data_IF_155838853576
#
_entry.id   IF_155838853576
#
_cell.length_a   1.000
_cell.length_b   1.000
_cell.length_c   1.000
_cell.angle_alpha   90.00
_cell.angle_beta   90.00
_cell.angle_gamma   90.00
#
_symmetry.space_group_name_H-M   'P 1'
#
loop_
_entity.id
_entity.type
_entity.pdbx_description
1 polymer ?
#
# COMPACT_ATOMS: atom_id res chain seq x y z
N UNK A 1 15.67 -24.94 -2.32
CA UNK A 1 15.63 -23.13 -2.25
C UNK A 1 13.98 -23.20 -0.96
N UNK A 2 14.57 -23.17 0.07
CA UNK A 2 13.53 -23.39 0.75
C UNK A 2 12.53 -21.77 0.67
N UNK A 3 11.42 -21.55 0.15
CA UNK A 3 10.60 -20.80 -0.02
C UNK A 3 9.76 -20.43 0.74
N UNK A 4 9.70 -21.31 1.97
CA UNK A 4 8.66 -21.79 2.83
C UNK A 4 7.94 -20.54 4.09
N UNK A 5 8.45 -19.78 4.08
CA UNK A 5 8.34 -19.24 5.36
C UNK A 5 7.64 -17.38 5.21
N UNK A 6 7.65 -16.30 3.61
CA UNK A 6 7.25 -15.50 3.64
C UNK A 6 5.52 -15.33 3.93
N UNK A 7 5.21 -16.24 3.17
CA UNK A 7 3.56 -16.59 3.09
C UNK A 7 3.05 -16.68 4.47
N UNK A 8 3.03 -17.63 5.39
CA UNK A 8 2.38 -17.74 7.14
C UNK A 8 2.90 -16.22 7.48
N UNK A 9 4.28 -15.67 7.49
CA UNK A 9 4.80 -14.65 8.23
C UNK A 9 3.56 -13.57 8.39
N UNK A 10 3.15 -13.82 6.70
CA UNK A 10 2.46 -12.11 6.27
C UNK A 10 1.15 -12.28 7.16
N UNK A 11 0.51 -13.65 7.65
CA UNK A 11 -0.77 -13.83 7.96
C UNK A 11 -1.17 -13.17 9.28
N UNK A 12 -1.80 -12.66 9.73
CA UNK A 12 -2.79 -11.53 10.38
C UNK A 12 -1.79 -10.35 10.67
N UNK A 13 -1.02 -9.69 9.61
CA UNK A 13 -0.17 -8.72 9.59
C UNK A 13 -0.69 -7.40 9.55
N UNK A 14 -0.62 -5.93 9.80
CA UNK A 14 -0.43 -5.08 9.32
C UNK A 14 0.71 -4.61 8.39
N UNK A 15 0.66 -4.17 7.31
CA UNK A 15 1.11 -3.77 6.64
C UNK A 15 1.13 -2.01 6.36
N UNK A 16 2.52 -1.70 6.53
CA UNK A 16 2.37 0.37 5.76
C UNK A 16 3.50 0.07 4.85
N UNK A 17 2.58 0.70 3.72
CA UNK A 17 3.41 0.57 2.17
C UNK A 17 3.58 2.09 1.62
N UNK A 18 4.63 2.48 1.60
CA UNK A 18 4.31 4.12 1.11
C UNK A 18 5.62 3.98 -0.28
N UNK A 19 4.94 5.04 -0.87
CA UNK A 19 5.19 4.92 -2.54
C UNK A 19 4.39 3.74 -3.28
N UNK A 20 3.47 3.29 -2.81
CA UNK A 20 2.47 2.97 -3.65
C UNK A 20 2.21 2.46 -4.86
N UNK A 21 1.98 3.50 -5.39
CA UNK A 21 1.70 4.21 -6.74
C UNK A 21 3.13 3.81 -7.65
N UNK A 22 3.99 3.52 -6.87
CA UNK A 22 4.97 3.09 -8.00
C UNK A 22 4.93 1.83 -8.46
N UNK A 23 6.01 1.60 -9.70
CA UNK A 23 6.05 0.05 -10.42
C UNK A 23 5.95 -1.14 -9.20
N UNK A 24 7.27 -0.63 -8.14
CA UNK A 24 7.81 -2.16 -7.49
C UNK A 24 6.61 -2.45 -6.78
N UNK A 25 6.07 -1.01 -6.14
CA UNK A 25 4.83 -1.64 -4.48
C UNK A 25 3.84 -2.15 -5.54
N UNK A 26 3.12 -1.04 -6.18
CA UNK A 26 2.07 -2.29 -6.98
C UNK A 26 2.57 -3.37 -7.10
N UNK A 27 3.61 -4.57 -7.32
CA UNK A 27 3.88 -5.92 -7.76
C UNK A 27 3.58 -6.38 -6.10
N UNK A 28 4.65 -5.55 -5.27
CA UNK A 28 4.30 -6.01 -3.95
C UNK A 28 2.81 -6.06 -3.35
N UNK A 29 1.53 -5.30 -3.08
CA UNK A 29 0.74 -5.31 -3.04
C UNK A 29 -0.16 -6.14 -3.34
N UNK A 30 -0.19 -6.56 -4.87
CA UNK A 30 -0.33 -7.52 -5.88
C UNK A 30 -0.29 -8.82 -5.08
N UNK A 31 0.90 -9.19 -4.95
CA UNK A 31 1.31 -10.28 -4.51
C UNK A 31 0.63 -10.76 -3.30
N UNK A 32 1.02 -10.06 -2.31
CA UNK A 32 0.57 -10.23 -0.67
C UNK A 32 -0.89 -10.39 -0.89
N UNK A 33 -2.09 -9.61 -1.71
CA UNK A 33 -3.34 -10.18 -1.86
C UNK A 33 -3.65 -11.48 -2.33
N UNK A 34 -2.70 -11.84 -3.16
CA UNK A 34 -2.85 -13.10 -4.23
C UNK A 34 -2.23 -14.32 -3.32
N UNK A 35 -0.81 -13.78 -2.16
CA UNK A 35 -0.29 -15.17 -1.97
C UNK A 35 -1.01 -15.28 -0.14
N UNK A 36 -1.33 -14.22 0.18
CA UNK A 36 -1.82 -14.20 1.92
C UNK A 36 -3.14 -13.50 1.84
N UNK A 37 -4.17 -13.51 1.15
CA UNK A 37 -5.60 -13.36 1.70
C UNK A 37 -5.88 -12.59 3.01
N UNK A 38 -4.95 -13.66 4.22
CA UNK A 38 -5.43 -13.63 5.39
C UNK A 38 -4.45 -12.37 6.06
N UNK A 39 -3.52 -11.80 5.02
CA UNK A 39 -3.48 -10.18 5.85
C UNK A 39 -3.95 -9.32 6.41
N UNK A 40 -3.87 -8.81 7.40
CA UNK A 40 -4.70 -8.14 8.46
C UNK A 40 -5.31 -6.51 7.64
N UNK A 41 -4.41 -5.96 7.26
CA UNK A 41 -4.37 -4.56 6.76
C UNK A 41 -3.05 -4.21 5.71
N UNK A 42 -3.66 -3.31 4.46
CA UNK A 42 -2.92 -2.97 3.70
C UNK A 42 -2.85 -1.52 4.03
N UNK A 43 -2.25 -0.97 4.66
CA UNK A 43 -2.16 0.95 4.91
C UNK A 43 -1.03 1.59 3.55
N UNK A 44 -1.77 1.82 2.92
CA UNK A 44 -1.03 2.62 1.38
C UNK A 44 -0.90 4.18 1.47
N UNK A 45 0.19 4.49 1.74
CA UNK A 45 0.45 6.21 1.87
C UNK A 45 0.32 6.66 0.31
N UNK A 46 -0.23 7.47 0.02
CA UNK A 46 -0.94 8.14 -1.44
C UNK A 46 -0.28 9.45 -1.12
N UNK A 47 0.42 10.26 -2.00
CA UNK A 47 0.44 11.56 -1.78
C UNK A 47 -0.81 12.26 -2.75
N UNK A 48 -1.52 12.95 -1.25
CA UNK A 48 -3.15 13.68 -2.03
C UNK A 48 -3.57 14.46 -0.92
N UNK A 49 -4.29 15.04 -1.19
CA UNK A 49 -5.11 16.39 -0.12
C UNK A 49 -6.05 15.97 0.87
N UNK A 50 -6.49 14.40 0.66
CA UNK A 50 -7.51 14.33 0.83
C UNK A 50 -7.73 12.62 0.91
N UNK A 51 -8.47 12.23 2.11
CA UNK A 51 -8.59 10.29 1.97
C UNK A 51 -9.52 10.30 0.29
N UNK A 52 -10.43 11.08 -0.06
CA UNK A 52 -10.86 10.87 -1.04
C UNK A 52 -10.20 11.11 -2.44
N UNK A 53 -9.57 11.94 -2.13
CA UNK A 53 -8.33 12.55 -3.10
C UNK A 53 -7.11 10.89 -3.72
N UNK A 54 -6.81 10.64 -2.27
CA UNK A 54 -6.11 9.51 -1.90
C UNK A 54 -7.17 7.81 -2.84
N UNK A 55 -8.28 7.59 -2.25
CA UNK A 55 -8.67 6.15 -2.88
C UNK A 55 -9.17 6.64 -4.41
N UNK A 56 -9.47 7.66 -4.80
CA UNK A 56 -9.19 8.02 -6.36
C UNK A 56 -8.13 7.90 -7.38
N UNK A 57 -6.63 7.78 -6.36
CA UNK A 57 -5.24 7.67 -6.71
C UNK A 57 -5.40 6.24 -6.75
N UNK A 58 -5.84 5.55 -5.75
CA UNK A 58 -5.52 4.07 -5.14
C UNK A 58 -6.24 3.53 -6.94
N UNK A 59 -7.34 3.69 -7.10
CA UNK A 59 -8.06 3.13 -7.85
C UNK A 59 -8.19 3.17 -9.42
N UNK A 60 -7.78 4.35 -9.72
CA UNK A 60 -6.91 4.71 -11.01
C UNK A 60 -5.44 4.57 -11.36
N UNK A 61 -5.12 4.31 -10.35
CA UNK A 61 -3.32 4.29 -10.77
C UNK A 61 -2.43 2.88 -10.65
N UNK A 62 -3.52 2.10 -9.00
CA UNK A 62 -3.15 1.06 -8.63
C UNK A 62 -4.02 -0.35 -9.45
N UNK A 63 -5.15 -0.02 -8.94
CA UNK A 63 -6.62 -1.06 -9.45
C UNK A 63 -6.53 -1.19 -11.24
N UNK A 64 -6.38 -0.18 -11.47
CA UNK A 64 -6.63 -0.14 -13.18
C UNK A 64 -5.22 -1.14 -13.50
N UNK A 65 -3.76 -0.96 -13.06
CA UNK A 65 -3.02 -1.80 -13.70
C UNK A 65 -2.91 -3.24 -13.88
N UNK A 66 -2.77 -3.46 -15.28
CA UNK A 66 -3.02 -4.74 -15.98
C UNK A 66 -2.18 -6.30 -15.12
N UNK A 67 -1.25 -5.44 -13.82
CA UNK A 67 -0.65 -6.40 -13.28
C UNK A 67 -2.14 -7.22 -12.14
N UNK A 68 -2.84 -6.32 -11.77
CA UNK A 68 -4.15 -7.20 -11.15
C UNK A 68 -5.30 -7.86 -11.54
N UNK A 69 -5.34 -7.58 -13.26
CA UNK A 69 -5.83 -8.69 -14.18
C UNK A 69 -5.53 -10.20 -13.66
N UNK A 70 -4.37 -10.99 -13.68
CA UNK A 70 -3.79 -12.13 -12.76
C UNK A 70 -5.11 -12.22 -11.76
N UNK A 71 -4.34 -11.83 -10.43
CA UNK A 71 -5.73 -11.58 -9.58
C UNK A 71 -7.03 -11.99 -9.81
N UNK A 72 -7.39 -10.85 -10.55
CA UNK A 72 -9.05 -10.48 -11.46
C UNK A 72 -9.07 -11.49 -11.67
N UNK A 73 -8.68 -12.81 -12.36
CA UNK A 73 -9.02 -14.19 -13.30
C UNK A 73 -8.73 -14.99 -11.87
N UNK A 74 -7.93 -15.15 -11.52
CA UNK A 74 -8.08 -16.00 -10.33
C UNK A 74 -9.03 -16.21 -9.71
N UNK A 75 -9.15 -15.03 -8.69
CA UNK A 75 -10.44 -14.93 -7.65
C UNK A 75 -11.82 -14.48 -8.58
N UNK A 76 -12.04 -13.83 -9.47
CA UNK A 76 -13.11 -12.93 -9.80
C UNK A 76 -12.98 -11.74 -9.54
N UNK A 77 -13.85 -11.28 -10.25
CA UNK A 77 -13.84 -9.10 -9.98
C UNK A 77 -14.58 -8.82 -9.04
N UNK A 78 -15.54 -9.79 -8.69
CA UNK A 78 -16.30 -8.99 -7.64
C UNK A 78 -15.90 -9.73 -5.82
N UNK A 79 -15.27 -10.97 -6.10
CA UNK A 79 -14.30 -11.10 -4.59
C UNK A 79 -13.18 -10.56 -4.53
N UNK A 80 -12.41 -9.80 -5.98
CA UNK A 80 -11.46 -8.77 -5.64
C UNK A 80 -11.76 -7.58 -5.50
N UNK A 81 -12.84 -7.07 -5.86
CA UNK A 81 -13.07 -5.90 -5.01
C UNK A 81 -13.71 -6.11 -3.50
N UNK A 82 -14.28 -7.11 -3.12
CA UNK A 82 -14.77 -7.45 -1.56
C UNK A 82 -13.07 -7.48 -0.74
N UNK A 83 -12.36 -8.51 -1.68
CA UNK A 83 -11.15 -8.61 -0.62
C UNK A 83 -9.98 -6.84 -0.34
N UNK A 84 -10.39 -6.00 -1.32
CA UNK A 84 -9.46 -5.31 -2.03
C UNK A 84 -10.22 -3.73 -0.85
N UNK A 85 -11.51 -4.05 -0.60
CA UNK A 85 -12.25 -3.24 0.18
C UNK A 85 -12.23 -3.73 1.67
N UNK A 86 -12.35 -4.58 1.81
CA UNK A 86 -11.68 -5.58 3.64
C UNK A 86 -10.43 -5.24 4.07
N UNK A 87 -9.38 -5.16 2.86
CA UNK A 87 -7.88 -5.43 2.94
C UNK A 87 -7.09 -3.96 2.85
N UNK A 88 -7.53 -3.34 2.25
CA UNK A 88 -6.54 -2.02 1.58
C UNK A 88 -6.89 -0.84 2.05
N UNK A 89 -6.17 0.25 2.71
CA UNK A 89 -6.76 1.23 3.24
C UNK A 89 -5.84 2.56 2.51
N UNK A 90 -6.26 3.24 1.35
CA UNK A 90 -5.42 3.99 1.24
C UNK A 90 -5.73 5.37 2.38
N UNK A 91 -4.34 6.01 2.06
CA UNK A 91 -3.71 7.01 3.52
C UNK A 91 -3.28 8.30 2.35
N UNK A 92 -4.29 9.20 2.68
CA UNK A 92 -3.72 10.67 1.80
C UNK A 92 -2.31 11.10 3.02
N UNK A 93 -1.20 11.15 2.74
CA UNK A 93 -0.14 11.30 3.04
C UNK A 93 1.18 11.91 2.33
N UNK A 94 2.33 12.58 2.58
CA UNK A 94 3.49 12.82 2.07
C UNK A 94 5.06 12.55 3.10
N UNK A 95 5.82 11.69 2.39
CA UNK A 95 6.75 11.44 3.06
C UNK A 95 7.41 12.06 3.61
N UNK A 96 7.64 13.48 3.10
CA UNK A 96 8.54 14.53 3.08
C UNK A 96 8.29 15.34 4.24
N UNK A 97 6.68 15.41 4.79
CA UNK A 97 6.42 16.23 5.93
C UNK A 97 6.59 15.30 7.17
N UNK A 98 6.24 15.75 8.22
CA UNK A 98 6.07 15.43 10.05
C UNK A 98 5.41 14.53 9.79
N UNK A 99 5.15 13.35 10.33
CA UNK A 99 3.85 12.44 10.94
C UNK A 99 3.10 12.21 9.39
N UNK A 100 4.29 12.23 7.58
CA UNK A 100 3.24 12.30 6.79
C UNK A 100 2.29 12.75 6.67
N UNK A 101 1.95 14.21 7.50
CA UNK A 101 1.16 14.92 7.29
C UNK A 101 -0.65 14.48 7.34
N UNK A 102 -0.18 13.46 8.26
CA UNK A 102 -1.68 12.84 8.55
C UNK A 102 -1.92 13.90 10.33
N UNK A 103 -3.18 14.57 9.71
CA UNK A 103 -4.03 15.72 10.21
C UNK A 103 -4.69 15.08 11.67
N UNK A 104 -5.44 13.89 11.33
CA UNK A 104 -6.28 12.85 12.39
C UNK A 104 -4.91 12.29 13.34
N UNK A 105 -4.71 12.96 14.58
CA UNK A 105 -4.31 11.67 15.70
C UNK A 105 -4.78 10.71 16.15
N UNK A 106 -5.88 10.52 16.16
CA UNK A 106 -6.30 9.43 16.72
C UNK A 106 -6.18 7.96 15.57
N UNK A 107 -6.60 8.27 14.11
CA UNK A 107 -6.01 7.54 13.38
C UNK A 107 -4.48 7.27 13.31
N UNK A 108 -3.60 8.44 13.63
CA UNK A 108 -2.19 7.95 13.67
C UNK A 108 -1.45 6.92 14.35
N UNK A 109 -2.28 7.37 15.57
CA UNK A 109 -2.23 6.68 17.35
C UNK A 109 -2.40 5.00 16.62
N UNK A 110 -3.64 4.78 15.94
CA UNK A 110 -4.41 3.63 15.39
C UNK A 110 -3.54 2.68 14.18
N UNK A 111 -2.66 3.52 13.50
CA UNK A 111 -1.86 2.88 12.67
C UNK A 111 -0.67 2.45 13.23
N UNK A 112 0.16 3.51 14.63
CA UNK A 112 1.33 3.42 14.78
C UNK A 112 1.18 1.99 16.09
N UNK A 113 0.21 1.74 16.56
CA UNK A 113 -0.32 0.55 17.67
C UNK A 113 -0.23 -0.36 16.60
N UNK A 114 -0.78 -0.95 15.45
CA UNK A 114 -1.13 -1.91 14.58
C UNK A 114 -0.28 -2.35 13.48
N UNK A 115 0.59 -1.24 13.02
CA UNK A 115 1.62 -1.58 12.21
C UNK A 115 2.45 -2.58 12.50
N UNK A 116 2.87 -3.67 12.07
CA UNK A 116 3.87 -4.63 11.81
C UNK A 116 5.29 -4.61 10.94
N UNK A 117 5.03 -4.26 9.62
CA UNK A 117 5.68 -3.76 9.09
C UNK A 117 5.95 -3.17 8.04
N UNK A 118 6.88 -2.55 8.07
CA UNK A 118 6.85 -0.88 7.03
C UNK A 118 7.89 -1.15 5.91
N UNK A 119 7.05 -1.45 4.48
CA UNK A 119 7.52 -1.23 3.33
C UNK A 119 7.61 -0.14 2.77
N UNK A 120 9.12 0.42 2.72
CA UNK A 120 9.57 1.59 2.07
C UNK A 120 10.16 1.75 0.69
N UNK A 121 9.14 2.03 -0.10
CA UNK A 121 9.61 2.08 -1.55
C UNK A 121 9.16 3.60 -2.09
N UNK A 122 9.10 4.52 -1.44
CA UNK A 122 8.69 5.84 -1.48
C UNK A 122 9.95 6.14 -1.98
N UNK A 123 10.03 7.12 -3.28
CA UNK A 123 11.67 7.57 -3.92
C UNK A 123 10.87 8.87 -5.03
N UNK A 124 12.39 10.03 -5.06
CA UNK A 124 12.12 10.93 -6.34
C UNK A 124 12.77 9.74 -7.51
N UNK A 125 11.81 9.49 -8.53
CA UNK A 125 12.53 9.05 -9.84
C UNK A 125 12.96 10.10 -11.14
N UNK A 126 13.12 11.45 -10.50
CA UNK A 126 13.45 12.60 -11.17
C UNK A 126 15.12 12.40 -11.17
N UNK A 127 15.69 11.91 -12.11
CA UNK A 127 17.26 11.37 -12.25
C UNK A 127 18.03 12.98 -12.37
N UNK A 128 17.34 13.76 -12.67
CA UNK A 128 17.73 15.26 -12.74
C UNK A 128 17.86 16.09 -11.74
N UNK A 129 17.09 15.40 -10.40
CA UNK A 129 17.35 16.21 -9.24
C UNK A 129 18.32 16.41 -8.49
N UNK A 130 18.71 17.61 -8.18
CA UNK A 130 20.23 18.31 -7.36
C UNK A 130 19.97 17.37 -5.89
N UNK A 131 21.14 17.01 -5.09
CA UNK A 131 21.02 16.61 -3.65
C UNK A 131 20.98 18.05 -3.24
N UNK A 132 19.68 18.25 -2.97
CA UNK A 132 19.66 19.80 -1.62
C UNK A 132 19.99 19.31 -0.28
N UNK A 133 21.06 19.59 0.02
CA UNK A 133 21.02 19.47 1.62
C UNK A 133 20.02 20.34 2.49
N UNK A 134 19.57 19.63 3.44
CA UNK A 134 18.91 20.39 4.36
C UNK A 134 19.09 20.42 5.59
#
# INVERSE_FOLDING_TARGET
MELSKIEPFLEGKTILITGATGFLAKLVVEKILRVQPNVKRLFLLLRASDTKSARKRFNDEIMQAELFNVLREKIGANNLNSLVEEKVFPIAGDISIEDFGIENPEMKDDMLKEIDIIIHSAATTRFDERYIFI
#
